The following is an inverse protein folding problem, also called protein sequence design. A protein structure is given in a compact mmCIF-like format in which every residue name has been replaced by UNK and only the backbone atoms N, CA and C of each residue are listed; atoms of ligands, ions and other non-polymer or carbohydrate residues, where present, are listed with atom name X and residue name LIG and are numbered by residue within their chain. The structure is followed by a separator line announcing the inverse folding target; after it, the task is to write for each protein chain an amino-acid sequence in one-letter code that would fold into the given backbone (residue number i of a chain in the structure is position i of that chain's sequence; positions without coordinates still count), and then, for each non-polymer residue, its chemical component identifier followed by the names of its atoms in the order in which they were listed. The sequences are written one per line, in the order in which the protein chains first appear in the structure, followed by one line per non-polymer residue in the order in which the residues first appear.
data_IF_880732451408
#
_entry.id   IF_880732451408
#
_cell.length_a   1.000
_cell.length_b   1.000
_cell.length_c   1.000
_cell.angle_alpha   90.00
_cell.angle_beta   90.00
_cell.angle_gamma   90.00
#
_symmetry.space_group_name_H-M   'P 1'
#
loop_
_entity.id
_entity.type
_entity.pdbx_description
1 polymer ?
#
# COMPACT_ATOMS: atom_id res chain seq x y z
N UNK A 1 -16.33 0.50 37.67
CA UNK A 1 -15.62 1.44 36.99
C UNK A 1 -15.68 1.50 36.04
N UNK A 2 -16.17 2.90 35.29
CA UNK A 2 -16.27 3.40 33.81
C UNK A 2 -15.80 2.65 32.24
N UNK A 3 -17.36 3.35 32.42
CA UNK A 3 -18.00 3.06 30.94
C UNK A 3 -17.25 4.12 30.15
N UNK A 4 -16.85 3.91 29.29
CA UNK A 4 -15.72 5.12 28.78
C UNK A 4 -15.93 4.08 27.19
N UNK A 5 -16.39 4.20 25.77
CA UNK A 5 -16.38 4.11 24.56
C UNK A 5 -17.35 4.88 23.51
N UNK A 6 -17.48 6.33 23.79
CA UNK A 6 -18.41 6.84 22.84
C UNK A 6 -17.81 6.97 21.57
N UNK A 7 -18.18 6.16 20.69
CA UNK A 7 -18.48 6.27 18.99
C UNK A 7 -17.47 7.78 18.58
N UNK A 8 -16.90 7.21 17.88
CA UNK A 8 -15.57 7.72 17.42
C UNK A 8 -16.71 7.91 15.36
N UNK A 9 -17.26 8.33 15.86
CA UNK A 9 -17.78 9.17 13.97
C UNK A 9 -17.11 9.99 13.40
N UNK A 10 -15.91 9.33 12.63
CA UNK A 10 -14.73 10.09 11.99
C UNK A 10 -15.67 10.94 10.86
N UNK A 11 -15.82 12.14 11.23
CA UNK A 11 -16.76 13.19 10.07
C UNK A 11 -15.90 12.86 8.80
N UNK A 12 -16.63 12.96 7.67
CA UNK A 12 -16.25 12.80 6.26
C UNK A 12 -15.47 14.14 5.86
N UNK A 13 -15.25 15.41 6.46
CA UNK A 13 -14.18 16.33 6.64
C UNK A 13 -12.97 16.17 7.28
N UNK A 14 -12.79 15.10 8.33
CA UNK A 14 -11.25 14.95 8.57
C UNK A 14 -11.09 14.16 7.33
N UNK A 15 -11.66 13.17 6.50
CA UNK A 15 -11.38 12.49 5.54
C UNK A 15 -10.55 13.28 3.99
N UNK A 16 -11.41 14.23 3.98
CA UNK A 16 -11.22 15.48 3.10
C UNK A 16 -9.50 15.96 3.46
N UNK A 17 -9.17 16.27 4.96
CA UNK A 17 -8.73 16.81 5.06
C UNK A 17 -6.84 16.33 5.19
N UNK A 18 -7.35 14.96 5.17
CA UNK A 18 -5.83 14.40 5.27
C UNK A 18 -5.83 14.23 3.60
N UNK A 19 -6.31 13.70 2.68
CA UNK A 19 -6.28 14.11 1.08
C UNK A 19 -5.61 15.14 0.83
N UNK A 20 -6.52 16.33 1.57
CA UNK A 20 -5.89 17.87 1.13
C UNK A 20 -4.76 18.33 1.29
N UNK A 21 -4.05 17.31 2.57
CA UNK A 21 -2.50 17.83 3.07
C UNK A 21 -1.68 17.29 1.91
N UNK A 22 -2.26 16.06 1.44
CA UNK A 22 -1.01 15.35 0.02
C UNK A 22 -1.51 16.06 -1.06
N UNK A 23 -1.94 16.99 -0.98
CA UNK A 23 -2.32 17.36 -2.45
C UNK A 23 -1.74 19.06 -2.15
N UNK A 24 -1.21 19.47 -1.23
CA UNK A 24 -0.70 21.01 -0.95
C UNK A 24 0.17 21.11 -1.77
N UNK A 25 0.96 22.23 -2.74
CA UNK A 25 2.45 22.31 -3.32
C UNK A 25 3.22 22.96 -2.14
N UNK A 26 4.12 22.27 -1.39
CA UNK A 26 4.52 22.84 -0.43
C UNK A 26 5.97 23.09 -1.37
N UNK A 27 5.93 24.39 -1.81
CA UNK A 27 7.18 24.79 -2.42
C UNK A 27 8.09 24.15 -3.49
N UNK A 28 8.35 24.46 -4.49
CA UNK A 28 8.63 24.61 -5.46
C UNK A 28 8.79 24.77 -7.22
N UNK A 29 9.40 26.18 -7.41
CA UNK A 29 9.16 26.41 -8.89
C UNK A 29 10.69 25.57 -9.55
N UNK A 30 9.93 24.55 -10.45
CA UNK A 30 10.93 24.18 -12.26
C UNK A 30 10.27 22.90 -12.18
N UNK A 31 9.90 22.80 -13.20
CA UNK A 31 9.58 21.25 -14.05
C UNK A 31 10.64 20.12 -13.44
N UNK A 32 10.36 19.10 -13.39
CA UNK A 32 10.02 18.01 -14.33
C UNK A 32 8.40 17.38 -13.48
N UNK A 33 7.30 17.93 -15.15
CA UNK A 33 6.33 16.48 -15.00
C UNK A 33 6.77 15.37 -15.53
N UNK A 34 5.92 14.22 -14.14
CA UNK A 34 5.98 13.05 -14.54
C UNK A 34 4.76 12.38 -13.89
N UNK A 35 3.80 12.72 -13.98
CA UNK A 35 2.76 12.41 -12.96
C UNK A 35 2.60 10.70 -13.60
N UNK A 36 2.09 10.10 -12.92
CA UNK A 36 2.70 8.37 -12.88
C UNK A 36 1.24 7.90 -12.46
N UNK A 37 -0.13 7.14 -13.29
CA UNK A 37 -1.11 6.89 -13.07
C UNK A 37 -0.77 5.08 -13.20
N UNK A 38 -1.45 4.50 -12.37
CA UNK A 38 -1.55 3.02 -12.28
C UNK A 38 -2.50 2.31 -11.42
N UNK A 39 -2.99 1.11 -12.16
CA UNK A 39 -3.80 0.14 -12.06
C UNK A 39 -3.43 -0.96 -11.83
N UNK A 40 -3.60 -1.98 -10.62
CA UNK A 40 -3.08 -2.76 -9.94
C UNK A 40 -4.07 -3.79 -9.51
N UNK A 41 -3.77 -4.94 -9.64
CA UNK A 41 -4.88 -5.94 -9.09
C UNK A 41 -4.28 -7.33 -8.30
N UNK A 42 -4.42 -7.71 -7.57
CA UNK A 42 -4.04 -8.98 -6.29
C UNK A 42 -4.79 -9.70 -6.15
N UNK A 43 -4.51 -10.82 -5.43
CA UNK A 43 -5.02 -12.21 -4.48
C UNK A 43 -4.02 -11.86 -3.41
N UNK A 44 -5.19 -12.21 -2.13
CA UNK A 44 -4.54 -12.00 -0.49
C UNK A 44 -4.06 -13.71 -0.86
N UNK A 45 -3.12 -13.27 0.33
CA UNK A 45 -2.23 -14.43 0.71
C UNK A 45 -2.32 -14.24 2.23
N UNK A 46 -2.11 -15.61 2.90
CA UNK A 46 -2.21 -16.06 4.63
C UNK A 46 -0.66 -16.19 4.65
N UNK A 47 0.22 -15.87 3.53
CA UNK A 47 2.17 -15.88 4.23
C UNK A 47 1.83 -14.45 5.24
N UNK A 48 3.15 -14.82 5.47
CA UNK A 48 3.76 -13.38 6.19
C UNK A 48 4.31 -12.76 5.35
N UNK A 49 4.79 -11.66 5.65
CA UNK A 49 5.61 -10.68 4.98
C UNK A 49 6.79 -11.14 4.76
N UNK A 50 7.71 -11.42 5.44
CA UNK A 50 8.85 -11.67 5.56
C UNK A 50 8.90 -13.11 4.69
N UNK A 51 8.62 -14.27 4.76
CA UNK A 51 8.27 -15.34 4.18
C UNK A 51 8.10 -15.09 2.62
N UNK A 52 7.29 -14.19 2.05
CA UNK A 52 6.72 -13.82 0.90
C UNK A 52 7.93 -13.11 0.20
N UNK A 53 8.85 -12.06 0.72
CA UNK A 53 9.93 -11.82 0.37
C UNK A 53 10.90 -12.17 0.08
N UNK A 54 11.28 -13.32 1.31
CA UNK A 54 12.68 -14.24 1.39
C UNK A 54 12.69 -15.60 1.14
N UNK A 55 11.22 -15.82 0.88
CA UNK A 55 10.87 -17.27 0.39
C UNK A 55 10.24 -17.60 -0.83
N UNK A 56 9.43 -16.74 -1.30
CA UNK A 56 8.72 -16.81 -1.98
C UNK A 56 7.50 -17.91 -2.16
N UNK A 57 7.19 -17.97 -0.46
CA UNK A 57 5.93 -18.78 -0.76
C UNK A 57 4.66 -18.08 -0.39
N UNK A 58 3.65 -18.60 -0.84
CA UNK A 58 2.01 -17.89 -1.51
C UNK A 58 1.19 -18.80 -0.91
N UNK A 59 0.71 -18.98 0.25
CA UNK A 59 -0.49 -19.37 0.78
C UNK A 59 -2.27 -18.93 0.45
N UNK A 60 -2.91 -18.71 -1.12
CA UNK A 60 -3.79 -17.89 -1.33
C UNK A 60 -4.76 -18.20 -1.18
N UNK A 61 -6.06 -17.25 -0.94
CA UNK A 61 -7.17 -17.39 -0.56
C UNK A 61 -8.25 -16.37 -1.82
N UNK A 62 -9.56 -17.15 -1.94
CA UNK A 62 -10.16 -15.84 -2.66
C UNK A 62 -10.58 -14.78 -2.27
N UNK A 63 -9.92 -14.04 -2.12
CA UNK A 63 -9.89 -12.55 -1.56
C UNK A 63 -9.25 -11.34 -2.51
N UNK A 64 -9.62 -10.51 -3.35
CA UNK A 64 -9.08 -9.91 -3.85
C UNK A 64 -8.89 -8.44 -4.02
N UNK A 65 -8.31 -7.84 -4.86
CA UNK A 65 -7.60 -6.44 -4.68
C UNK A 65 -7.79 -5.49 -5.84
N UNK A 66 -8.25 -4.18 -6.30
CA UNK A 66 -8.23 -3.78 -7.42
C UNK A 66 -7.96 -1.85 -7.27
N UNK A 67 -6.63 -1.42 -7.06
CA UNK A 67 -6.28 -0.44 -6.65
C UNK A 67 -5.87 0.86 -7.89
N UNK A 68 -6.56 1.81 -8.35
CA UNK A 68 -5.79 2.82 -8.99
C UNK A 68 -4.96 3.64 -7.75
N UNK A 69 -3.89 4.13 -8.77
CA UNK A 69 -2.75 4.88 -7.49
C UNK A 69 -2.68 6.07 -8.76
N UNK A 70 -2.21 7.61 -8.19
CA UNK A 70 -1.80 8.58 -8.98
C UNK A 70 -0.17 8.86 -8.00
N UNK A 71 0.53 8.85 -8.41
CA UNK A 71 2.25 9.10 -7.64
C UNK A 71 2.80 10.43 -8.57
N UNK A 72 3.04 11.52 -7.79
CA UNK A 72 4.39 12.42 -8.05
C UNK A 72 5.68 12.55 -7.24
N UNK A 73 6.65 12.62 -8.54
CA UNK A 73 8.13 13.27 -7.42
C UNK A 73 8.06 14.15 -6.24
N UNK A 74 8.65 13.54 -5.54
CA UNK A 74 8.19 14.79 -4.51
C UNK A 74 9.99 15.11 -3.89
N UNK A 75 11.14 14.82 -3.66
CA UNK A 75 12.26 14.91 -3.44
C UNK A 75 13.25 13.69 -4.02
N UNK A 76 14.24 14.27 -4.61
CA UNK A 76 15.42 12.97 -4.54
C UNK A 76 16.53 13.01 -3.22
N UNK A 77 16.68 11.76 -3.09
CA UNK A 77 17.38 11.23 -1.45
C UNK A 77 18.44 10.27 -1.64
N UNK A 78 19.56 10.81 -1.64
CA UNK A 78 20.76 9.73 -2.05
C UNK A 78 20.32 9.29 -3.60
N UNK A 79 20.26 8.12 -3.71
CA UNK A 79 20.22 7.10 -5.01
C UNK A 79 18.82 6.67 -5.19
N UNK A 80 18.13 7.63 -4.29
CA UNK A 80 16.88 7.08 -4.61
C UNK A 80 16.04 8.26 -4.77
N UNK A 81 14.56 8.00 -5.75
CA UNK A 81 13.96 9.39 -6.09
C UNK A 81 12.66 8.50 -5.22
N UNK A 82 11.95 9.69 -4.38
CA UNK A 82 11.28 9.73 -3.52
C UNK A 82 9.42 10.37 -4.49
N UNK A 83 8.95 9.60 -4.28
CA UNK A 83 7.27 9.72 -4.55
C UNK A 83 6.57 10.04 -3.25
N UNK A 84 5.35 10.85 -4.12
CA UNK A 84 4.09 10.70 -2.85
C UNK A 84 3.41 10.12 -3.51
N UNK A 85 2.48 8.92 -3.13
CA UNK A 85 1.49 8.03 -3.79
C UNK A 85 0.51 8.02 -3.23
N UNK A 86 -0.97 8.47 -3.75
CA UNK A 86 -2.45 8.28 -3.21
C UNK A 86 -2.83 6.85 -3.96
N UNK A 87 -3.41 6.12 -3.38
CA UNK A 87 -4.37 5.35 -3.82
C UNK A 87 -5.95 5.12 -3.59
N UNK A 88 -6.95 4.62 -4.44
CA UNK A 88 -8.26 4.05 -3.94
C UNK A 88 -8.12 2.76 -4.90
N UNK A 89 -9.19 1.59 -3.96
CA UNK A 89 -9.10 0.72 -4.33
C UNK A 89 -10.63 -0.01 -3.75
N UNK A 90 -10.80 -1.21 -4.07
CA UNK A 90 -11.63 -1.87 -3.81
C UNK A 90 -11.61 -3.99 -4.03
N UNK A 91 -12.06 -4.24 -2.31
CA UNK A 91 -11.55 -5.39 -2.19
C UNK A 91 -13.05 -6.32 -2.53
N UNK A 92 -12.85 -7.74 -2.98
CA UNK A 92 -13.73 -8.31 -3.53
C UNK A 92 -13.61 -9.99 -2.88
N UNK A 93 -14.45 -10.55 -3.12
CA UNK A 93 -14.63 -11.83 -2.50
C UNK A 93 -14.76 -11.93 -0.82
N UNK A 94 -13.96 -12.51 0.32
CA UNK A 94 -14.29 -12.46 1.26
C UNK A 94 -14.20 -11.38 1.95
N UNK A 95 -13.34 -10.09 1.90
CA UNK A 95 -13.29 -9.20 2.09
C UNK A 95 -13.84 -8.21 1.29
N UNK A 96 -14.91 -7.39 1.59
CA UNK A 96 -15.93 -6.29 0.69
C UNK A 96 -15.81 -4.92 0.91
N UNK A 97 -14.79 -4.26 0.83
CA UNK A 97 -14.78 -2.48 1.19
C UNK A 97 -13.96 -1.82 0.48
N UNK A 98 -13.91 -0.44 0.43
CA UNK A 98 -13.20 0.21 -0.40
C UNK A 98 -11.35 0.59 0.82
N UNK A 99 -10.34 1.00 0.64
CA UNK A 99 -9.51 0.97 0.72
C UNK A 99 -9.19 2.34 0.19
N UNK A 100 -8.27 2.99 1.01
CA UNK A 100 -7.64 4.53 0.20
C UNK A 100 -6.19 4.85 1.45
N UNK A 101 -5.36 4.53 0.43
CA UNK A 101 -3.87 4.58 1.17
C UNK A 101 -2.91 6.28 0.70
N UNK A 102 -2.26 6.14 1.68
CA UNK A 102 -1.16 7.44 1.37
C UNK A 102 0.32 7.34 1.78
N UNK A 103 1.16 7.45 0.72
CA UNK A 103 2.40 7.12 0.97
C UNK A 103 3.29 7.62 0.48
N UNK A 104 4.96 7.34 1.23
CA UNK A 104 5.99 7.88 0.29
C UNK A 104 6.50 5.98 -0.03
N UNK A 105 7.16 6.50 -1.07
CA UNK A 105 7.66 5.86 -2.10
C UNK A 105 9.09 6.01 -2.69
N UNK A 106 9.90 5.31 -1.97
CA UNK A 106 11.75 5.46 -2.24
C UNK A 106 11.72 4.44 -3.36
N UNK A 107 11.74 4.85 -5.00
CA UNK A 107 12.52 4.35 -5.72
C UNK A 107 13.79 4.45 -6.12
N UNK A 108 14.84 2.88 -6.18
CA UNK A 108 15.80 2.70 -6.68
C UNK A 108 15.78 2.28 -8.54
N UNK A 109 16.64 2.20 -8.98
CA UNK A 109 17.04 1.83 -10.11
C UNK A 109 16.46 2.26 -11.26
N UNK A 110 17.03 2.42 -12.28
CA UNK A 110 17.26 2.85 -13.77
C UNK A 110 18.16 3.27 -14.36
N UNK A 111 19.33 2.42 -14.30
CA UNK A 111 20.21 2.50 -15.13
C UNK A 111 20.17 2.23 -16.60
N UNK A 112 20.94 2.82 -17.39
CA UNK A 112 20.88 2.75 -19.43
C UNK A 112 20.80 0.62 -19.62
N UNK A 113 21.30 0.13 -18.59
CA UNK A 113 21.73 -1.27 -18.78
C UNK A 113 21.01 -2.24 -18.05
N UNK A 114 19.94 -1.57 -16.95
CA UNK A 114 18.89 -2.46 -16.40
C UNK A 114 17.78 -1.87 -16.12
N UNK A 115 16.62 -2.05 -17.01
CA UNK A 115 15.06 -1.87 -17.10
C UNK A 115 14.54 -2.15 -15.87
N UNK A 116 14.97 -2.38 -14.38
CA UNK A 116 14.22 -2.89 -13.52
C UNK A 116 14.61 -1.53 -12.46
N UNK A 117 13.12 -1.61 -11.71
CA UNK A 117 13.26 -0.64 -10.53
C UNK A 117 12.75 -1.51 -9.56
N UNK A 118 13.10 -0.84 -8.19
CA UNK A 118 12.90 -1.54 -7.28
C UNK A 118 12.29 -0.13 -6.19
N UNK A 119 10.83 -0.39 -5.52
CA UNK A 119 10.16 0.67 -4.93
C UNK A 119 10.08 0.17 -3.00
N UNK A 120 10.43 0.82 -2.48
CA UNK A 120 9.75 0.68 -0.90
C UNK A 120 8.82 1.43 -0.47
N UNK A 121 7.75 1.75 -0.08
CA UNK A 121 6.81 2.72 0.24
C UNK A 121 6.48 1.93 1.47
N UNK A 122 5.99 3.17 2.13
CA UNK A 122 5.73 3.38 3.83
C UNK A 122 4.58 4.50 4.13
N UNK A 123 3.66 4.32 4.94
CA UNK A 123 2.13 4.69 4.56
C UNK A 123 1.17 4.17 5.39
N UNK A 124 -0.03 5.29 5.64
CA UNK A 124 -1.25 4.86 5.84
C UNK A 124 -2.50 4.48 5.04
N UNK A 125 -3.01 3.30 5.56
CA UNK A 125 -4.22 2.73 4.87
C UNK A 125 -5.12 2.68 6.05
N UNK A 126 -6.33 2.94 4.72
CA UNK A 126 -7.97 3.39 5.51
C UNK A 126 -8.60 3.02 4.98
N UNK A 127 -9.47 1.79 5.26
CA UNK A 127 -10.66 0.35 4.81
C UNK A 127 -11.65 1.37 5.43
N UNK A 128 -13.01 1.21 4.80
CA UNK A 128 -14.38 1.75 4.94
C UNK A 128 -14.65 0.83 6.13
N UNK A 129 -14.77 -0.19 6.26
CA UNK A 129 -14.92 -1.53 7.26
C UNK A 129 -13.65 -1.77 8.10
N UNK A 130 -14.17 -2.44 9.10
CA UNK A 130 -12.90 -3.21 9.49
C UNK A 130 -12.59 -4.77 8.79
N UNK A 131 -11.72 -4.95 8.16
CA UNK A 131 -11.39 -5.92 7.02
C UNK A 131 -11.39 -7.70 7.65
N UNK A 132 -12.61 -8.46 7.22
CA UNK A 132 -12.62 -9.89 8.07
C UNK A 132 -11.30 -10.64 8.44
N UNK A 133 -10.45 -10.74 6.53
CA UNK A 133 -8.90 -11.30 7.17
C UNK A 133 -8.22 -11.25 7.49
N UNK A 134 -8.16 -9.37 8.68
CA UNK A 134 -7.41 -8.97 9.31
C UNK A 134 -7.16 -9.25 10.52
N UNK A 135 -8.94 -9.77 10.90
CA UNK A 135 -8.84 -10.24 12.39
C UNK A 135 -8.05 -11.39 12.52
N UNK A 136 -7.56 -11.45 13.82
CA UNK A 136 -6.25 -12.62 13.57
C UNK A 136 -6.96 -13.91 13.86
N UNK A 137 -5.73 -14.62 13.23
CA UNK A 137 -5.83 -15.85 13.90
C UNK A 137 -5.28 -16.67 14.84
N UNK A 138 -5.50 -17.95 15.48
CA UNK A 138 -4.73 -18.58 16.42
C UNK A 138 -3.01 -18.42 16.13
N UNK A 139 -2.41 -17.62 17.24
CA UNK A 139 -0.74 -17.99 16.71
C UNK A 139 -0.20 -19.04 17.76
N UNK A 140 0.36 -19.43 17.45
CA UNK A 140 1.49 -20.80 18.26
C UNK A 140 2.09 -20.21 19.23
N UNK A 141 2.88 -19.02 19.28
CA UNK A 141 3.54 -18.00 19.65
C UNK A 141 2.96 -16.97 20.66
N UNK A 142 1.56 -17.06 20.46
CA UNK A 142 0.54 -16.00 21.23
C UNK A 142 -0.83 -16.65 21.28
N UNK A 143 -0.53 -18.11 22.31
CA UNK A 143 -2.23 -18.76 22.31
C UNK A 143 -2.89 -18.30 23.15
N UNK A 144 -2.32 -17.20 24.19
CA UNK A 144 -3.54 -16.68 25.26
C UNK A 144 -3.98 -15.19 24.77
N UNK A 145 -3.54 -15.03 23.28
CA UNK A 145 -3.99 -13.04 22.90
C UNK A 145 -5.21 -14.01 21.95
N UNK A 146 -6.62 -13.90 22.71
CA UNK A 146 -7.72 -13.44 21.92
C UNK A 146 -7.73 -12.32 21.35
N UNK A 147 -8.11 -12.07 20.03
CA UNK A 147 -7.79 -10.98 19.64
C UNK A 147 -8.81 -9.72 19.22
N UNK A 148 -8.76 -8.84 19.55
CA UNK A 148 -9.52 -7.64 19.66
C UNK A 148 -9.67 -7.68 17.95
N UNK A 149 -10.87 -7.08 17.29
CA UNK A 149 -11.14 -6.70 15.72
C UNK A 149 -9.88 -6.23 15.56
N UNK A 150 -9.05 -6.31 13.99
CA UNK A 150 -8.52 -5.52 13.48
C UNK A 150 -9.10 -4.09 13.57
N UNK A 151 -8.29 -2.92 12.66
CA UNK A 151 -8.63 -1.29 12.61
C UNK A 151 -8.73 -1.09 11.35
N UNK A 152 -9.91 -0.21 11.25
CA UNK A 152 -9.46 0.03 9.79
C UNK A 152 -8.76 1.54 9.44
N UNK A 153 -8.09 1.82 10.54
CA UNK A 153 -7.00 2.31 9.88
C UNK A 153 -5.44 1.88 10.29
N UNK A 154 -4.55 1.11 9.33
CA UNK A 154 -3.37 0.26 9.54
C UNK A 154 -1.88 0.79 8.58
N UNK A 155 -0.89 0.56 9.42
CA UNK A 155 -0.23 1.16 8.76
C UNK A 155 -0.02 0.22 7.17
N UNK A 156 0.70 0.59 6.54
CA UNK A 156 0.68 0.31 4.70
C UNK A 156 2.46 -0.07 4.64
N UNK A 157 2.47 -0.84 3.81
CA UNK A 157 4.21 -1.01 3.24
C UNK A 157 3.61 -1.34 1.78
N UNK A 158 4.45 -1.05 0.77
CA UNK A 158 4.44 -1.25 -0.76
C UNK A 158 6.11 -1.58 -1.15
N UNK A 159 5.94 -3.21 -1.76
CA UNK A 159 7.45 -3.23 -2.30
C UNK A 159 7.16 -3.64 -3.51
N UNK A 160 7.73 -3.05 -4.24
CA UNK A 160 7.56 -3.20 -5.95
C UNK A 160 8.60 -3.39 -6.57
N UNK A 161 8.85 -4.21 -7.61
CA UNK A 161 9.38 -4.56 -8.86
C UNK A 161 8.40 -4.29 -9.91
N UNK A 162 9.29 -2.97 -10.67
CA UNK A 162 8.38 -2.46 -11.87
C UNK A 162 9.86 -2.57 -13.30
N UNK A 163 9.14 -2.88 -13.88
CA UNK A 163 9.94 -2.98 -15.44
C UNK A 163 9.90 -1.94 -16.44
N UNK A 164 11.09 -1.05 -16.64
CA UNK A 164 10.98 0.74 -17.36
C UNK A 164 10.85 0.11 -18.88
N UNK A 165 10.04 -0.52 -19.27
CA UNK A 165 10.26 -0.43 -20.96
C UNK A 165 10.36 0.76 -21.58
N UNK A 166 10.25 1.66 -20.55
CA UNK A 166 10.44 3.08 -21.38
C UNK A 166 11.76 3.77 -21.91
N UNK A 167 12.56 2.58 -20.83
CA UNK A 167 13.98 3.20 -21.44
C UNK A 167 14.62 2.14 -22.42
N UNK A 168 13.66 1.30 -22.82
CA UNK A 168 13.92 0.59 -23.84
C UNK A 168 13.29 0.69 -25.88
N UNK A 169 11.95 0.85 -25.68
CA UNK A 169 10.85 0.61 -26.15
C UNK A 169 9.73 1.87 -26.73
N UNK A 170 10.66 3.26 -25.90
CA UNK A 170 9.98 4.73 -25.76
C UNK A 170 9.01 5.32 -24.71
N UNK A 171 9.07 6.19 -25.06
CA UNK A 171 8.06 7.45 -23.93
C UNK A 171 6.72 6.81 -24.47
N UNK A 172 5.96 6.94 -23.48
CA UNK A 172 4.47 6.49 -23.39
C UNK A 172 4.08 5.12 -23.54
N UNK A 173 4.90 3.56 -23.52
CA UNK A 173 4.60 2.37 -23.18
C UNK A 173 4.32 2.52 -21.60
N UNK A 174 2.92 2.10 -20.99
CA UNK A 174 3.51 1.44 -20.08
C UNK A 174 4.22 0.54 -18.93
N UNK A 175 4.73 0.50 -18.34
CA UNK A 175 5.33 -0.15 -17.71
C UNK A 175 5.00 -1.42 -16.50
N UNK A 176 4.97 -2.93 -16.89
CA UNK A 176 4.21 -3.71 -15.83
C UNK A 176 5.25 -3.50 -14.49
N UNK A 177 4.20 -3.94 -13.68
CA UNK A 177 4.99 -3.85 -12.15
C UNK A 177 4.18 -5.08 -11.14
N UNK A 178 5.16 -5.28 -10.17
CA UNK A 178 5.02 -6.86 -9.01
C UNK A 178 5.02 -5.83 -7.57
N UNK A 179 3.53 -5.65 -6.90
CA UNK A 179 3.44 -5.43 -5.52
C UNK A 179 3.28 -5.83 -4.67
N UNK A 180 3.72 -6.01 -3.71
CA UNK A 180 3.16 -6.86 -2.05
C UNK A 180 2.26 -5.79 -1.55
N UNK A 181 1.99 -5.46 -1.29
CA UNK A 181 1.14 -4.75 -0.63
C UNK A 181 0.33 -5.24 0.90
N UNK A 182 0.71 -4.72 1.57
CA UNK A 182 1.07 -5.09 3.02
C UNK A 182 0.48 -4.53 4.03
N UNK A 183 -0.88 -4.60 4.64
CA UNK A 183 -0.94 -4.34 5.98
C UNK A 183 -1.23 -4.51 6.99
N UNK A 184 -0.33 -3.95 7.94
CA UNK A 184 -0.23 -4.07 9.39
C UNK A 184 -0.52 -3.64 10.58
N UNK A 185 -0.60 -3.53 11.95
CA UNK A 185 -0.50 -3.43 13.32
C UNK A 185 0.62 -2.98 13.66
N UNK A 186 1.78 -2.68 13.28
CA UNK A 186 3.29 -2.35 13.68
C UNK A 186 3.29 -3.00 15.23
N UNK A 187 3.66 -4.37 15.23
CA UNK A 187 3.64 -4.84 16.66
C UNK A 187 2.68 -4.19 17.39
N UNK A 188 1.74 -3.51 17.39
CA UNK A 188 0.68 -3.31 18.30
C UNK A 188 0.23 -1.93 18.31
N UNK A 189 0.57 -1.17 17.25
CA UNK A 189 0.47 0.26 17.57
C UNK A 189 -0.42 0.22 16.65
N UNK A 190 -1.85 -0.17 15.79
CA UNK A 190 -2.85 -0.13 15.24
C UNK A 190 -4.05 -1.21 15.98
N UNK A 191 -2.77 -2.20 15.83
CA UNK A 191 -4.00 -3.44 16.63
C UNK A 191 -3.02 -4.78 17.07
N UNK A 192 -3.42 -5.52 17.59
CA UNK A 192 -2.46 -6.74 17.61
C UNK A 192 -1.13 -7.28 16.94
N UNK A 193 0.00 -7.62 17.34
CA UNK A 193 1.35 -8.37 16.49
C UNK A 193 0.52 -9.27 14.85
N UNK A 194 -0.64 -10.40 15.55
CA UNK A 194 -1.21 -11.25 14.56
C UNK A 194 -2.77 -10.39 13.56
N UNK A 195 -3.22 -9.09 13.37
CA UNK A 195 -3.31 -8.34 12.47
C UNK A 195 -2.78 -7.99 11.17
N UNK A 196 -3.40 -8.10 10.28
CA UNK A 196 -3.08 -7.34 8.60
C UNK A 196 -3.48 -7.94 7.47
N UNK A 197 -3.13 -7.70 6.78
CA UNK A 197 -2.97 -8.48 5.36
C UNK A 197 -2.06 -8.44 4.22
N UNK A 198 -1.71 -9.10 3.57
CA UNK A 198 -0.82 -9.48 2.20
C UNK A 198 -1.56 -9.83 1.08
N UNK A 199 -1.59 -8.84 0.05
CA UNK A 199 -1.62 -9.11 -1.24
C UNK A 199 -0.37 -8.90 -2.27
N UNK A 200 -0.63 -10.26 -3.06
CA UNK A 200 0.60 -10.06 -4.26
C UNK A 200 -0.27 -9.36 -5.14
N UNK A 201 0.19 -8.40 -5.92
CA UNK A 201 -0.20 -7.76 -6.79
C UNK A 201 0.36 -7.79 -8.36
N UNK A 202 -0.26 -7.57 -9.13
CA UNK A 202 0.56 -6.94 -10.80
C UNK A 202 -0.24 -6.06 -10.98
N UNK A 203 0.12 -4.84 -11.94
CA UNK A 203 -0.39 -3.73 -12.77
C UNK A 203 0.31 -3.65 -13.76
N UNK A 204 -0.22 -1.90 -13.74
CA UNK A 204 0.50 -1.32 -15.01
C UNK A 204 0.80 0.43 -14.80
N UNK A 205 1.39 1.13 -14.95
CA UNK A 205 2.05 2.10 -14.68
C UNK A 205 2.43 2.65 -15.91
N UNK A 206 1.74 4.12 -15.86
CA UNK A 206 1.59 5.49 -17.36
C UNK A 206 2.56 6.35 -16.77
N UNK A 207 3.48 7.02 -16.92
CA UNK A 207 4.13 7.98 -16.36
C UNK A 207 3.69 9.29 -17.87
N UNK A 208 3.74 10.26 -17.60
CA UNK A 208 2.98 11.33 -18.39
C UNK A 208 3.87 12.80 -18.00
#
# INVERSE_FOLDING_TARGET
MAQIFKNTKISFKVLFSILFFFSLPLFSDNKPENLKLAYYKGMYTNTNLGEILLKLDTHNRQSYINMFSIAKPFLKLWKANIETEGQVGWHTGVQKHMEFNGLFLARFGANKNLPVNFAVGEGLSLATRNPDLENPRKNVFYPSVESEYSNKLLNYLAFEVELSLPSLIGKNVPSPFFRVHHRSGVYGIFCPPTCGSNYLTYGVRWSY
#
